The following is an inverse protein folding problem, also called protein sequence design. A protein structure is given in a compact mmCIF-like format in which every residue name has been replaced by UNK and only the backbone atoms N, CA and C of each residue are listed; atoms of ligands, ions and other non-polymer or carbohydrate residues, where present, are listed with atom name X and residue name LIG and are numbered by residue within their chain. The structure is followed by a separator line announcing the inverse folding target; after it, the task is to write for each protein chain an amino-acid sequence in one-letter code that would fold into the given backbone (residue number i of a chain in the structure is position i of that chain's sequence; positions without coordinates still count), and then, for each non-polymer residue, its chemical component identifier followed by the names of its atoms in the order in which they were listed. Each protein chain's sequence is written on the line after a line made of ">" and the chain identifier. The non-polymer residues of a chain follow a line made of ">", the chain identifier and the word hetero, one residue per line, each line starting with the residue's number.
data_IF_332557331183
#
_entry.id   IF_332557331183
#
_cell.length_a   1.000
_cell.length_b   1.000
_cell.length_c   1.000
_cell.angle_alpha   90.00
_cell.angle_beta   90.00
_cell.angle_gamma   90.00
#
_symmetry.space_group_name_H-M   'P 1'
#
loop_
_entity.id
_entity.type
_entity.pdbx_description
1 polymer ?
#
# COMPACT_ATOMS: atom_id res chain seq x y z
N UNK A 1 12.06 -13.62 -17.81
CA UNK A 1 10.49 -14.11 -18.22
C UNK A 1 9.67 -13.43 -17.10
N UNK A 2 9.20 -12.50 -17.38
CA UNK A 2 7.84 -12.17 -16.49
C UNK A 2 6.86 -12.70 -17.06
N UNK A 3 6.35 -13.91 -16.21
CA UNK A 3 5.22 -14.65 -16.37
C UNK A 3 4.42 -13.66 -16.17
N UNK A 4 3.19 -13.70 -17.03
CA UNK A 4 1.97 -13.24 -17.08
C UNK A 4 1.20 -13.67 -16.19
N UNK A 5 1.38 -13.24 -14.91
CA UNK A 5 0.73 -14.27 -13.83
C UNK A 5 -0.44 -14.12 -13.80
N UNK A 6 -1.24 -15.39 -14.50
CA UNK A 6 -2.65 -15.33 -14.55
C UNK A 6 -3.25 -15.94 -12.89
N UNK A 7 -3.26 -15.10 -12.03
CA UNK A 7 -3.77 -15.57 -10.93
C UNK A 7 -4.81 -14.78 -10.63
N UNK A 8 -5.70 -15.79 -9.44
CA UNK A 8 -6.91 -15.13 -8.87
C UNK A 8 -6.23 -15.67 -6.77
N UNK A 9 -6.59 -14.39 -6.30
CA UNK A 9 -6.69 -14.73 -5.15
C UNK A 9 -8.10 -14.30 -4.61
N UNK A 10 -8.72 -15.17 -3.91
CA UNK A 10 -10.02 -15.17 -3.57
C UNK A 10 -9.81 -15.45 -1.95
N UNK A 11 -10.98 -14.59 -0.85
CA UNK A 11 -10.84 -14.44 0.28
C UNK A 11 -12.01 -14.88 0.21
N UNK A 12 -12.86 -16.36 1.18
CA UNK A 12 -14.19 -16.76 1.37
C UNK A 12 -14.37 -16.70 3.06
N UNK A 13 -15.36 -15.61 3.04
CA UNK A 13 -15.53 -15.43 4.54
C UNK A 13 -16.04 -15.99 5.39
N UNK A 14 -16.57 -17.65 5.41
CA UNK A 14 -16.22 -18.49 6.43
C UNK A 14 -18.11 -18.25 7.14
N UNK A 15 -18.14 -18.57 8.11
CA UNK A 15 -19.30 -18.15 9.06
C UNK A 15 -18.80 -17.50 10.16
N UNK A 16 -18.40 -17.56 10.31
CA UNK A 16 -16.98 -16.71 11.54
C UNK A 16 -16.38 -17.19 12.94
N UNK A 17 -16.60 -18.53 12.52
CA UNK A 17 -15.64 -19.19 12.84
C UNK A 17 -14.48 -20.48 12.97
N UNK A 18 -13.73 -19.30 12.44
CA UNK A 18 -12.40 -19.46 12.18
C UNK A 18 -12.11 -20.70 11.13
N UNK A 19 -13.38 -20.62 10.08
CA UNK A 19 -13.41 -21.56 8.62
C UNK A 19 -13.70 -20.40 7.30
N UNK A 20 -13.11 -19.30 7.52
CA UNK A 20 -12.71 -17.82 6.51
C UNK A 20 -11.27 -18.67 5.96
N UNK A 21 -11.56 -18.67 4.95
CA UNK A 21 -10.04 -18.76 4.02
C UNK A 21 -9.54 -18.03 2.76
N UNK A 22 -8.36 -18.04 2.76
CA UNK A 22 -8.00 -17.67 1.45
C UNK A 22 -7.48 -18.41 0.51
N UNK A 23 -7.76 -18.42 -0.44
CA UNK A 23 -7.23 -19.31 -1.92
C UNK A 23 -6.30 -18.32 -2.88
N UNK A 24 -5.35 -19.25 -3.36
CA UNK A 24 -4.31 -18.46 -4.48
C UNK A 24 -4.76 -19.89 -5.55
N UNK A 25 -5.41 -19.28 -6.76
CA UNK A 25 -5.28 -20.63 -7.90
C UNK A 25 -4.73 -19.57 -9.36
N UNK A 26 -4.16 -20.60 -9.80
CA UNK A 26 -4.07 -20.56 -11.55
C UNK A 26 -5.28 -20.27 -12.21
N UNK A 27 -5.69 -19.00 -13.12
CA UNK A 27 -6.74 -18.70 -13.74
C UNK A 27 -6.85 -20.03 -14.84
N UNK A 28 -6.37 -20.34 -15.67
CA UNK A 28 -5.31 -20.99 -17.13
C UNK A 28 -5.85 -22.48 -16.81
N UNK A 29 -5.10 -23.00 -15.28
CA UNK A 29 -5.84 -24.44 -15.03
C UNK A 29 -6.83 -24.60 -14.13
N UNK A 30 -7.22 -23.49 -13.35
CA UNK A 30 -7.96 -23.15 -12.34
C UNK A 30 -7.16 -24.50 -10.79
N UNK A 31 -6.01 -24.55 -11.15
CA UNK A 31 -5.65 -25.64 -10.06
C UNK A 31 -5.00 -24.39 -8.35
N UNK A 32 -5.60 -24.89 -7.71
CA UNK A 32 -5.50 -23.89 -6.27
C UNK A 32 -3.86 -24.70 -5.94
N UNK A 33 -3.10 -23.32 -6.06
CA UNK A 33 -1.72 -23.42 -5.53
C UNK A 33 -1.10 -22.31 -4.43
N UNK A 34 -2.42 -22.53 -3.62
CA UNK A 34 -1.92 -21.99 -2.08
C UNK A 34 -3.51 -21.77 -1.58
N UNK A 35 -3.39 -22.42 0.08
CA UNK A 35 -4.80 -22.33 0.86
C UNK A 35 -4.49 -22.17 1.88
N UNK A 36 -4.81 -20.99 2.92
CA UNK A 36 -4.77 -20.43 3.62
C UNK A 36 -5.94 -20.07 4.86
N UNK A 37 -5.66 -20.88 5.81
CA UNK A 37 -7.34 -21.48 6.54
C UNK A 37 -6.89 -20.47 8.05
N UNK A 38 -8.16 -20.28 8.69
CA UNK A 38 -7.81 -20.55 10.39
C UNK A 38 -8.08 -18.68 10.81
N UNK A 39 -8.76 -17.77 9.48
CA UNK A 39 -9.18 -16.20 9.45
C UNK A 39 -10.53 -16.23 10.47
N UNK A 40 -10.98 -15.19 10.73
CA UNK A 40 -12.02 -15.27 11.51
C UNK A 40 -13.10 -14.05 11.01
N UNK A 41 -12.95 -13.11 10.47
CA UNK A 41 -13.65 -12.23 9.57
C UNK A 41 -13.11 -11.35 8.95
N UNK A 42 -12.24 -11.89 8.07
CA UNK A 42 -11.29 -11.24 6.89
C UNK A 42 -12.12 -10.47 5.83
N UNK A 43 -11.94 -9.13 5.73
CA UNK A 43 -12.50 -8.15 5.23
C UNK A 43 -11.73 -7.97 3.91
N UNK A 44 -10.54 -8.08 4.19
CA UNK A 44 -10.05 -7.26 2.68
C UNK A 44 -8.91 -8.40 2.28
N UNK A 45 -8.66 -8.36 0.87
CA UNK A 45 -7.35 -9.30 0.05
C UNK A 45 -6.69 -8.62 -0.67
N UNK A 46 -5.62 -8.26 -1.03
CA UNK A 46 -4.73 -8.11 -1.70
C UNK A 46 -3.13 -8.57 -2.27
N UNK A 47 -2.69 -8.62 -3.29
CA UNK A 47 -1.22 -8.72 -3.56
C UNK A 47 -0.35 -8.28 -4.27
N UNK A 48 0.75 -7.79 -3.29
CA UNK A 48 2.03 -7.14 -3.68
C UNK A 48 2.93 -7.77 -4.81
N UNK A 49 3.68 -6.78 -5.40
CA UNK A 49 4.21 -6.89 -6.06
C UNK A 49 5.54 -8.15 -6.13
N UNK A 50 5.82 -8.60 -5.10
CA UNK A 50 6.59 -10.16 -5.06
C UNK A 50 5.72 -11.02 -4.91
N UNK A 51 4.46 -11.28 -5.37
CA UNK A 51 3.49 -11.72 -4.80
C UNK A 51 2.94 -12.58 -3.85
N UNK A 52 3.71 -12.15 -2.90
CA UNK A 52 2.43 -12.29 -1.01
C UNK A 52 1.45 -11.83 -1.04
N UNK A 53 0.59 -12.26 -0.41
CA UNK A 53 -1.16 -12.08 -0.35
C UNK A 53 -0.87 -11.15 1.47
N UNK A 54 -1.77 -10.11 1.08
CA UNK A 54 -2.00 -9.77 2.31
C UNK A 54 -3.31 -9.59 2.70
N UNK A 55 -3.83 -10.21 3.84
CA UNK A 55 -5.19 -10.13 4.20
C UNK A 55 -5.15 -9.26 5.63
N UNK A 56 -6.63 -8.73 5.39
CA UNK A 56 -7.17 -7.73 7.01
C UNK A 56 -8.04 -8.72 7.26
N UNK A 57 -7.63 -9.20 8.33
CA UNK A 57 -8.49 -10.01 9.64
C UNK A 57 -8.44 -9.14 10.46
N UNK A 58 -10.07 -8.51 10.67
CA UNK A 58 -10.82 -7.77 11.68
C UNK A 58 -11.28 -9.07 12.85
N UNK A 59 -11.27 -7.95 13.86
CA UNK A 59 -11.23 -8.58 15.15
C UNK A 59 -12.49 -9.20 15.18
N UNK A 60 -12.99 -10.42 15.79
CA UNK A 60 -14.14 -10.97 16.68
C UNK A 60 -13.50 -11.25 18.10
N UNK A 61 -14.61 -10.73 18.90
CA UNK A 61 -14.32 -11.00 20.39
C UNK A 61 -13.48 -9.77 21.12
N UNK A 62 -12.38 -10.29 21.36
CA UNK A 62 -11.70 -9.31 22.90
C UNK A 62 -10.32 -8.60 21.89
N UNK A 63 -9.73 -9.38 21.05
CA UNK A 63 -8.73 -9.52 20.34
C UNK A 63 -8.32 -8.51 19.01
N UNK A 64 -7.11 -7.81 19.34
CA UNK A 64 -6.58 -7.32 17.74
C UNK A 64 -6.97 -7.32 16.38
N UNK A 65 -7.21 -6.77 15.50
CA UNK A 65 -7.43 -6.52 14.27
C UNK A 65 -6.09 -6.83 13.32
N UNK A 66 -5.90 -7.62 12.15
CA UNK A 66 -4.37 -8.18 12.07
C UNK A 66 -4.37 -8.13 10.55
N UNK A 67 -3.00 -7.46 10.13
CA UNK A 67 -2.38 -7.95 8.82
C UNK A 67 -2.11 -8.89 8.77
N UNK A 68 -2.08 -9.82 7.93
CA UNK A 68 -1.26 -10.90 7.66
C UNK A 68 -0.78 -11.32 6.09
N UNK A 69 0.39 -11.50 6.59
CA UNK A 69 1.07 -11.55 4.57
C UNK A 69 1.74 -12.93 4.91
N UNK A 70 1.36 -13.76 4.02
CA UNK A 70 1.46 -14.81 3.26
C UNK A 70 2.35 -14.82 1.97
N UNK A 71 3.78 -15.58 2.53
CA UNK A 71 4.65 -15.45 1.10
C UNK A 71 3.87 -17.21 0.10
N UNK A 72 4.67 -16.89 -0.73
CA UNK A 72 4.18 -18.07 -1.90
C UNK A 72 4.94 -19.08 -1.51
N UNK A 73 5.57 -19.35 -0.20
CA UNK A 73 6.68 -20.98 0.21
C UNK A 73 5.63 -20.71 1.45
N UNK A 74 4.71 -20.13 1.90
CA UNK A 74 3.62 -20.62 2.90
C UNK A 74 4.02 -19.66 4.17
N UNK A 75 4.96 -19.18 4.55
CA UNK A 75 5.48 -18.56 5.62
C UNK A 75 4.94 -17.20 5.71
N UNK A 76 3.63 -17.35 6.91
CA UNK A 76 3.07 -16.37 7.71
C UNK A 76 3.78 -15.29 8.40
N UNK A 77 3.46 -13.65 8.44
CA UNK A 77 3.58 -13.07 9.40
C UNK A 77 2.76 -12.08 9.68
N UNK A 78 2.35 -12.23 11.02
CA UNK A 78 1.02 -10.75 11.60
C UNK A 78 1.55 -9.76 11.84
N UNK A 79 0.74 -8.62 11.64
CA UNK A 79 0.82 -7.52 12.15
C UNK A 79 0.07 -7.11 13.02
N UNK A 80 -0.63 -6.55 14.09
CA UNK A 80 -1.09 -6.59 15.14
C UNK A 80 -1.89 -5.03 15.25
N UNK A 81 -3.19 -4.99 14.52
CA UNK A 81 -3.73 -3.28 14.35
C UNK A 81 -4.34 -2.94 15.53
N UNK A 82 -4.69 -2.82 16.76
CA UNK A 82 -5.61 -2.86 18.14
C UNK A 82 -6.42 -1.31 17.58
N UNK A 83 -7.45 -1.34 18.13
CA UNK A 83 -8.60 -0.13 18.10
C UNK A 83 -8.83 0.34 16.65
N UNK A 84 -8.22 -0.88 15.72
CA UNK A 84 -8.77 -0.48 14.30
C UNK A 84 -9.56 -1.50 14.21
N UNK A 85 -10.75 -1.26 13.03
CA UNK A 85 -11.84 -1.41 12.46
C UNK A 85 -11.83 -2.03 11.29
N UNK A 86 -10.86 -2.62 11.21
CA UNK A 86 -10.45 -2.67 9.63
C UNK A 86 -11.79 -3.09 8.42
N UNK A 87 -11.88 -2.56 7.77
CA UNK A 87 -12.64 -2.69 6.80
C UNK A 87 -11.90 -3.22 5.45
N UNK A 88 -10.91 -3.04 4.76
CA UNK A 88 -10.38 -3.29 3.48
C UNK A 88 -8.79 -2.88 3.61
N UNK A 89 -7.83 -3.68 2.72
CA UNK A 89 -6.61 -3.47 2.99
C UNK A 89 -5.86 -3.82 1.40
N UNK A 90 -5.26 -2.92 1.35
CA UNK A 90 -3.80 -2.47 -0.03
C UNK A 90 -2.56 -3.06 0.25
N UNK A 91 -1.42 -3.50 -1.01
CA UNK A 91 -0.70 -3.64 -1.14
C UNK A 91 0.26 -2.39 -1.53
N UNK A 92 0.74 -1.26 -0.91
CA UNK A 92 1.50 -0.40 -1.87
C UNK A 92 2.84 -1.18 -2.80
N UNK A 93 3.52 0.07 -3.02
CA UNK A 93 4.33 -0.44 -4.10
C UNK A 93 5.81 -1.30 -3.37
N UNK A 94 6.12 -0.69 -2.12
CA UNK A 94 6.76 -1.27 -1.30
C UNK A 94 6.72 -2.81 -0.49
N UNK A 95 5.11 -3.28 -0.80
CA UNK A 95 4.67 -4.38 -0.04
C UNK A 95 4.44 -4.05 1.35
N UNK A 96 4.21 -2.95 1.82
CA UNK A 96 3.32 -2.20 3.00
C UNK A 96 1.60 -2.35 2.71
N UNK A 97 1.38 -2.43 4.01
CA UNK A 97 -0.14 -2.54 3.98
C UNK A 97 -0.61 -0.92 3.93
N UNK A 98 -1.36 -1.02 3.22
CA UNK A 98 -2.89 0.58 3.41
C UNK A 98 -4.05 -0.49 3.67
N UNK A 99 -4.78 0.71 5.07
CA UNK A 99 -5.79 -0.28 5.46
C UNK A 99 -6.88 1.04 5.34
N UNK A 100 -7.68 0.43 4.82
CA UNK A 100 -9.37 1.69 5.12
C UNK A 100 -9.94 0.57 6.34
N UNK A 101 -10.58 2.32 6.95
CA UNK A 101 -11.25 1.46 8.62
C UNK A 101 -11.71 2.43 9.34
N UNK A 102 -11.65 2.32 10.70
CA UNK A 102 -12.16 3.55 11.58
C UNK A 102 -11.24 2.84 12.73
N UNK A 103 -11.49 4.57 13.73
CA UNK A 103 -10.52 4.37 15.22
C UNK A 103 -11.80 4.94 15.44
N UNK A 104 -12.80 3.90 16.53
CA UNK A 104 -14.23 3.82 16.53
C UNK A 104 -14.89 4.97 15.76
N UNK A 105 -15.58 5.78 15.77
CA UNK A 105 -16.57 6.50 14.65
C UNK A 105 -15.86 7.15 13.59
N UNK A 106 -14.14 7.45 13.98
CA UNK A 106 -13.44 8.01 13.15
C UNK A 106 -13.30 7.68 11.81
N UNK A 107 -13.37 7.88 10.69
CA UNK A 107 -12.82 7.09 9.65
C UNK A 107 -11.55 7.35 9.30
N UNK A 108 -10.50 6.18 9.23
CA UNK A 108 -9.34 6.28 8.94
C UNK A 108 -8.43 5.31 7.57
N UNK A 109 -7.89 6.13 6.75
CA UNK A 109 -7.36 5.74 5.94
C UNK A 109 -6.15 5.49 6.17
N UNK A 110 -4.50 4.48 6.40
CA UNK A 110 -3.70 4.23 6.98
C UNK A 110 -2.23 3.26 6.48
N UNK A 111 -1.59 3.98 6.45
CA UNK A 111 -0.13 2.97 6.00
C UNK A 111 0.25 2.30 7.14
N UNK A 112 0.79 1.20 7.51
CA UNK A 112 1.06 0.12 8.27
C UNK A 112 2.43 -0.07 8.14
N UNK A 113 3.11 0.19 9.14
CA UNK A 113 4.63 -0.10 9.47
C UNK A 113 4.82 -1.45 9.95
N UNK A 114 6.16 -1.92 9.74
CA UNK A 114 5.77 -3.63 10.01
C UNK A 114 6.34 -3.89 11.58
N UNK A 115 6.35 -2.75 12.16
CA UNK A 115 6.30 -2.36 13.71
C UNK A 115 5.04 -2.35 14.20
N UNK A 116 4.09 -2.33 13.62
CA UNK A 116 2.88 -2.23 13.70
C UNK A 116 2.36 -0.64 13.80
N UNK A 117 3.12 0.77 13.61
CA UNK A 117 3.16 1.47 13.71
C UNK A 117 2.40 2.24 12.14
N UNK A 118 1.29 2.94 12.58
CA UNK A 118 0.13 3.93 11.51
C UNK A 118 0.71 5.42 11.31
N UNK A 119 0.57 5.48 10.14
CA UNK A 119 0.64 6.54 9.36
C UNK A 119 -0.73 6.85 8.71
N UNK A 120 -1.12 8.22 9.28
CA UNK A 120 -2.84 8.58 8.79
C UNK A 120 -2.08 9.05 6.88
N UNK A 121 -2.75 8.71 6.11
CA UNK A 121 -2.98 9.33 4.68
C UNK A 121 -3.99 11.02 4.58
N UNK A 122 -3.26 11.58 4.26
CA UNK A 122 -4.11 12.81 4.59
C UNK A 122 -5.85 12.77 3.73
N UNK A 123 -6.43 11.81 3.86
CA UNK A 123 -7.95 11.87 3.05
C UNK A 123 -8.82 13.16 3.63
N UNK A 124 -9.64 13.66 3.31
CA UNK A 124 -10.85 14.48 3.86
C UNK A 124 -11.90 14.21 3.33
N UNK A 125 -13.44 13.87 4.30
CA UNK A 125 -14.61 13.88 3.92
C UNK A 125 -14.52 12.29 3.75
N UNK A 126 -14.28 11.62 3.93
CA UNK A 126 -14.50 10.25 3.85
C UNK A 126 -15.23 9.95 5.20
N UNK A 127 -16.55 9.00 4.67
CA UNK A 127 -17.58 9.32 6.02
C UNK A 127 -17.13 7.68 6.60
N UNK A 128 -17.69 6.83 5.52
CA UNK A 128 -17.52 5.15 6.09
C UNK A 128 -16.86 4.39 4.63
N UNK A 129 -15.46 4.43 4.62
CA UNK A 129 -14.39 3.48 3.72
C UNK A 129 -15.05 1.92 3.74
N UNK A 130 -15.51 1.72 2.18
CA UNK A 130 -16.06 0.21 2.26
C UNK A 130 -14.78 -0.41 1.19
N UNK A 131 -13.45 0.17 0.55
CA UNK A 131 -12.62 -0.16 0.24
C UNK A 131 -11.01 0.59 -0.50
N UNK A 132 -10.40 -0.32 -0.95
CA UNK A 132 -9.04 1.06 -0.61
C UNK A 132 -8.16 -0.07 -1.44
N UNK A 133 -7.26 1.12 -2.67
CA UNK A 133 -6.64 0.43 -4.04
C UNK A 133 -5.69 1.16 -3.57
N UNK A 134 -3.80 0.86 -3.96
CA UNK A 134 -2.92 1.11 -4.43
C UNK A 134 -2.40 1.57 -5.66
N UNK A 135 -2.70 1.92 -6.52
CA UNK A 135 -2.25 2.58 -8.00
C UNK A 135 -0.73 2.44 -7.87
N UNK A 136 -0.14 2.83 -9.43
CA UNK A 136 1.28 2.99 -9.80
C UNK A 136 1.63 4.93 -8.96
N UNK A 137 3.23 4.37 -8.65
CA UNK A 137 3.53 5.84 -7.57
C UNK A 137 2.93 6.06 -6.22
N UNK A 138 2.36 4.81 -5.98
CA UNK A 138 1.69 4.77 -4.32
C UNK A 138 -0.19 6.06 -4.63
N UNK A 139 -0.58 6.13 -5.63
CA UNK A 139 -1.81 6.83 -5.73
C UNK A 139 -2.53 5.59 -5.18
N UNK A 140 -3.47 6.32 -3.83
CA UNK A 140 -4.27 5.18 -2.74
C UNK A 140 -5.65 5.80 -3.48
N UNK A 141 -6.06 4.95 -3.54
CA UNK A 141 -7.71 5.24 -3.99
C UNK A 141 -8.97 4.69 -2.81
N UNK A 142 -9.62 5.19 -2.27
CA UNK A 142 -10.60 5.10 -1.65
C UNK A 142 -12.09 5.09 -1.99
N UNK A 143 -13.12 3.94 -1.85
CA UNK A 143 -14.30 3.68 -1.76
C UNK A 143 -15.52 4.08 -0.77
N UNK A 144 -15.76 5.19 -0.70
CA UNK A 144 -17.07 4.91 0.39
C UNK A 144 -18.50 5.55 0.57
N UNK A 145 -18.80 5.15 1.49
CA UNK A 145 -20.38 5.79 1.39
C UNK A 145 -20.13 6.76 2.63
N UNK A 146 -21.55 7.65 1.61
CA UNK A 146 -22.19 8.93 2.77
C UNK A 146 -24.09 8.64 3.17
N UNK A 147 -24.38 9.27 3.63
CA UNK A 147 -25.74 9.14 4.51
C UNK A 147 -25.90 7.95 5.75
N UNK A 148 -27.16 8.05 5.17
CA UNK A 148 -27.22 6.93 6.22
C UNK A 148 -27.49 5.25 5.81
N UNK A 149 -27.72 4.69 6.40
CA UNK A 149 -27.84 2.65 5.81
C UNK A 149 -28.89 2.80 5.02
N UNK A 150 -29.70 3.39 4.86
CA UNK A 150 -31.16 3.41 3.76
C UNK A 150 -31.07 4.94 3.11
N UNK A 151 -30.28 5.51 2.68
CA UNK A 151 -29.96 7.05 2.09
C UNK A 151 -28.24 6.75 1.47
N UNK A 152 -27.84 5.82 1.50
CA UNK A 152 -25.99 5.95 1.16
C UNK A 152 -26.09 6.50 0.32
N UNK A 153 -24.95 7.00 -0.32
CA UNK A 153 -24.19 6.87 -1.61
C UNK A 153 -23.01 6.45 -2.31
N UNK A 154 -22.41 5.80 -3.15
CA UNK A 154 -21.16 5.44 -3.01
C UNK A 154 -20.37 6.52 -3.90
N UNK A 155 -19.06 6.77 -3.00
CA UNK A 155 -18.03 7.54 -3.65
C UNK A 155 -16.83 7.34 -3.90
N UNK A 156 -15.63 7.43 -4.27
CA UNK A 156 -14.55 7.34 -5.18
C UNK A 156 -13.61 8.78 -4.22
N UNK A 157 -12.34 8.91 -4.00
CA UNK A 157 -11.82 9.53 -3.83
C UNK A 157 -10.31 9.00 -3.92
N UNK A 158 -9.29 9.80 -4.38
CA UNK A 158 -7.88 9.47 -5.26
C UNK A 158 -7.13 10.88 -3.97
N UNK A 159 -6.09 10.07 -3.74
CA UNK A 159 -5.09 10.48 -3.07
C UNK A 159 -3.63 10.54 -4.14
N UNK A 160 -3.30 11.24 -4.85
CA UNK A 160 -1.98 11.11 -5.48
C UNK A 160 -0.48 12.06 -4.65
N UNK A 161 0.32 10.88 -4.04
CA UNK A 161 1.31 11.77 -3.30
C UNK A 161 1.98 12.80 -4.08
N UNK A 162 2.16 13.87 -3.81
CA UNK A 162 2.90 14.71 -4.23
C UNK A 162 3.89 13.73 -5.19
N UNK A 163 4.31 14.57 -5.87
CA UNK A 163 5.52 14.07 -6.86
C UNK A 163 6.74 14.51 -6.33
N UNK A 164 8.18 13.70 -6.11
CA UNK A 164 9.28 14.54 -5.46
C UNK A 164 10.06 15.66 -6.33
N UNK A 165 10.18 16.59 -5.35
CA UNK A 165 10.76 17.67 -5.80
C UNK A 165 12.01 17.07 -7.08
N UNK A 166 11.46 18.04 -8.46
CA UNK A 166 13.05 18.04 -9.54
C UNK A 166 14.21 18.15 -9.12
N UNK A 167 15.17 17.52 -9.35
CA UNK A 167 16.51 17.85 -8.51
C UNK A 167 16.61 19.22 -9.44
N UNK A 168 17.27 20.07 -8.57
CA UNK A 168 17.91 21.58 -8.77
C UNK A 168 18.79 21.00 -10.05
N UNK A 169 18.46 22.34 -11.23
CA UNK A 169 19.29 22.35 -12.37
C UNK A 169 20.88 22.33 -11.89
N UNK A 170 21.70 22.13 -12.37
CA UNK A 170 23.23 21.79 -12.24
C UNK A 170 23.90 22.86 -11.99
N UNK A 171 24.42 23.44 -11.33
CA UNK A 171 24.99 25.08 -11.70
C UNK A 171 25.70 24.76 -13.15
N UNK A 172 25.71 25.92 -13.67
CA UNK A 172 26.28 26.27 -14.97
C UNK A 172 27.71 26.41 -14.30
N UNK A 173 28.72 25.67 -15.59
CA UNK A 173 30.11 25.50 -15.00
C UNK A 173 30.76 27.37 -15.61
N UNK A 174 31.50 27.40 -14.51
CA UNK A 174 32.11 28.53 -14.37
C UNK A 174 32.72 28.65 -15.78
N UNK A 175 32.74 30.00 -16.44
CA UNK A 175 33.62 30.25 -17.74
C UNK A 175 34.98 30.58 -17.34
N UNK A 176 35.68 29.34 -18.30
CA UNK A 176 36.93 29.09 -17.73
C UNK A 176 37.46 30.63 -17.67
N UNK A 177 38.81 30.96 -17.08
CA UNK A 177 39.33 32.21 -17.30
C UNK A 177 39.94 32.09 -18.36
N UNK A 178 39.93 33.10 -18.88
CA UNK A 178 41.38 33.15 -19.97
C UNK A 178 42.06 33.98 -19.64
N UNK A 179 43.01 33.62 -19.80
CA UNK A 179 44.47 33.46 -19.20
C UNK A 179 44.94 34.82 -20.26
N UNK A 180 45.33 36.16 -19.72
CA UNK A 180 45.57 37.17 -20.63
C UNK A 180 46.81 36.34 -21.17
N UNK A 181 47.32 36.88 -22.52
CA UNK A 181 48.47 37.05 -23.25
C UNK A 181 49.80 36.87 -22.65
N UNK A 182 50.56 36.30 -22.15
CA UNK A 182 52.15 36.66 -21.51
C UNK A 182 52.77 37.14 -22.66
N UNK A 183 53.14 38.76 -22.24
CA UNK A 183 53.87 39.27 -22.87
C UNK A 183 55.30 39.22 -22.53
N UNK A 184 55.81 38.86 -23.51
CA UNK A 184 57.27 38.18 -23.70
C UNK A 184 57.88 39.44 -23.40
N UNK A 185 58.85 39.61 -22.17
CA UNK A 185 59.93 40.84 -21.88
C UNK A 185 61.48 40.26 -22.23
N UNK A 186 61.06 40.50 -23.52
CA UNK A 186 62.46 40.87 -24.69
C UNK A 186 63.45 41.57 -23.44
N UNK A 187 64.90 41.30 -23.50
CA UNK A 187 65.59 41.39 -22.28
C UNK A 187 66.36 42.90 -21.95
N UNK A 188 67.30 43.49 -21.41
CA UNK A 188 68.71 44.15 -21.59
C UNK A 188 69.26 43.63 -20.16
N UNK A 189 71.07 42.86 -20.67
CA UNK A 189 71.25 43.47 -19.44
C UNK A 189 72.69 44.49 -19.74
N UNK A 190 72.81 45.01 -19.11
CA UNK A 190 73.86 46.32 -18.95
C UNK A 190 74.05 46.78 -16.98
#
# INVERSE_FOLDING_TARGET
>A
MATDSTELVVLDCGTGNDDAQVIRADITSGDITQTVTGFVQPRGVDLDRAGNILIGDAQFRDGDSAVVTVRRDGTRTETAVPGFDLLDVAAATDGSPVLAGAEGDAPRIVRLGADGTRTALPFTGVVYPTGVAVGPQDAVTVSYLEGSSTTSTSRVVKLVPDPAPEPEPEPEPEPTPVLPPILGSSGSSE
#
